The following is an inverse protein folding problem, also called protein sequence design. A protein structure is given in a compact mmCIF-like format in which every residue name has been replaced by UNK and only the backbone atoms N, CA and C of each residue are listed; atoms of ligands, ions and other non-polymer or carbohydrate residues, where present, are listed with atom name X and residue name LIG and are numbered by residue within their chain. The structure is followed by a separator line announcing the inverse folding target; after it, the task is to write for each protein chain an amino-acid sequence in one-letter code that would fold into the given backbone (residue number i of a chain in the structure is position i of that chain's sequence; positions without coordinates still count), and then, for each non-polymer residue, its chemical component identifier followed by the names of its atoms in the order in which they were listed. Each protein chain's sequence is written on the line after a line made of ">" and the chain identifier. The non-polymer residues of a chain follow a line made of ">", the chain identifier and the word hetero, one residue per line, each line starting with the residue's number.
data_IF_124077980176
#
_entry.id   IF_124077980176
#
_cell.length_a   1.000
_cell.length_b   1.000
_cell.length_c   1.000
_cell.angle_alpha   90.00
_cell.angle_beta   90.00
_cell.angle_gamma   90.00
#
_symmetry.space_group_name_H-M   'P 1'
#
loop_
_entity.id
_entity.type
_entity.pdbx_description
1 polymer ?
#
# COMPACT_ATOMS: atom_id res chain seq x y z
N UNK A 1 25.25 -3.28 -29.40
CA UNK A 1 25.10 -2.16 -28.00
C UNK A 1 25.78 -2.68 -26.52
N UNK A 2 26.74 -1.44 -26.12
CA UNK A 2 27.21 -2.16 -25.05
C UNK A 2 26.59 -2.11 -23.86
N UNK A 3 26.53 -3.70 -23.94
CA UNK A 3 26.15 -4.17 -22.19
C UNK A 3 26.71 -2.97 -20.71
N UNK A 4 25.85 -2.55 -20.31
CA UNK A 4 25.81 -2.08 -18.84
C UNK A 4 26.32 -2.41 -18.01
N UNK A 5 27.70 -1.99 -17.56
CA UNK A 5 28.01 -3.16 -16.63
C UNK A 5 27.71 -3.18 -15.13
N UNK A 6 27.03 -3.45 -14.51
CA UNK A 6 26.60 -4.06 -13.07
C UNK A 6 27.35 -3.33 -12.48
N UNK A 7 27.91 -1.94 -11.28
CA UNK A 7 27.74 -1.61 -10.55
C UNK A 7 28.14 -2.74 -9.57
N UNK A 8 29.60 -2.60 -8.73
CA UNK A 8 29.40 -3.55 -7.73
C UNK A 8 28.48 -3.94 -6.61
N UNK A 9 27.77 -5.16 -6.62
CA UNK A 9 26.77 -4.58 -5.17
C UNK A 9 27.53 -4.38 -3.89
N UNK A 10 27.33 -3.16 -3.32
CA UNK A 10 28.25 -3.05 -1.97
C UNK A 10 28.12 -4.05 -0.80
N UNK A 11 26.90 -4.76 -0.64
CA UNK A 11 26.50 -5.79 0.34
C UNK A 11 27.81 -7.18 -0.05
N UNK A 12 28.01 -7.49 -1.78
CA UNK A 12 29.23 -8.17 -1.55
C UNK A 12 30.27 -8.45 -0.86
N UNK A 13 30.71 -7.48 -0.18
CA UNK A 13 31.55 -7.31 0.68
C UNK A 13 31.74 -7.33 2.02
N UNK A 14 30.46 -7.27 2.77
CA UNK A 14 30.25 -7.02 3.81
C UNK A 14 30.36 -8.88 4.72
N UNK A 15 30.95 -8.58 5.77
CA UNK A 15 31.11 -10.30 6.56
C UNK A 15 29.93 -10.50 6.88
N UNK A 16 30.09 -12.14 7.33
CA UNK A 16 28.83 -12.43 8.45
C UNK A 16 28.19 -11.52 9.06
N UNK A 17 28.86 -11.03 9.85
CA UNK A 17 28.35 -10.51 11.57
C UNK A 17 27.76 -8.88 11.08
N UNK A 18 28.13 -8.49 9.63
CA UNK A 18 27.67 -7.13 9.22
C UNK A 18 26.43 -7.34 8.46
N UNK A 19 26.06 -8.28 8.04
CA UNK A 19 24.78 -9.03 7.15
C UNK A 19 23.89 -9.22 7.76
N UNK A 20 24.20 -9.74 9.58
CA UNK A 20 23.44 -10.07 10.77
C UNK A 20 22.98 -9.18 11.12
N UNK A 21 24.08 -8.00 11.17
CA UNK A 21 23.69 -6.78 12.25
C UNK A 21 22.79 -5.34 10.96
N UNK A 22 22.72 -5.91 9.68
CA UNK A 22 21.89 -5.10 8.80
C UNK A 22 20.71 -6.03 8.49
N UNK A 23 20.55 -6.94 9.28
CA UNK A 23 19.26 -7.93 9.40
C UNK A 23 18.38 -7.06 10.32
N UNK A 24 19.31 -7.42 11.30
CA UNK A 24 18.58 -6.91 12.63
C UNK A 24 17.68 -5.27 12.48
N UNK A 25 19.25 -4.09 12.03
CA UNK A 25 18.30 -3.04 11.35
C UNK A 25 16.98 -2.95 10.99
N UNK A 26 17.17 -3.80 10.15
CA UNK A 26 15.57 -4.06 8.93
C UNK A 26 14.37 -3.89 9.80
N UNK A 27 14.45 -5.31 10.05
CA UNK A 27 13.66 -5.96 10.95
C UNK A 27 13.07 -4.90 12.21
N UNK A 28 14.26 -4.32 12.93
CA UNK A 28 13.89 -2.96 13.98
C UNK A 28 13.15 -2.17 12.84
N UNK A 29 13.51 -1.11 12.04
CA UNK A 29 12.76 -0.14 11.09
C UNK A 29 11.60 -1.06 10.54
N UNK A 30 11.25 -1.85 10.23
CA UNK A 30 10.19 -2.64 10.27
C UNK A 30 9.07 -2.68 10.96
N UNK A 31 9.69 -3.14 12.07
CA UNK A 31 8.49 -2.94 13.49
C UNK A 31 8.49 -1.53 13.86
N UNK A 32 9.45 -0.44 13.92
CA UNK A 32 8.93 0.91 13.95
C UNK A 32 8.52 1.79 12.88
N UNK A 33 8.11 0.94 11.91
CA UNK A 33 7.65 1.77 10.60
C UNK A 33 6.32 0.91 10.44
N UNK A 34 5.63 -0.30 11.06
CA UNK A 34 4.46 -1.11 11.67
C UNK A 34 4.17 -0.28 12.41
N UNK A 35 4.26 0.37 13.85
CA UNK A 35 4.13 0.54 14.81
C UNK A 35 3.53 2.76 15.00
N UNK A 36 4.49 3.11 13.72
CA UNK A 36 3.62 4.13 13.42
C UNK A 36 2.84 4.42 12.82
N UNK A 37 2.29 3.36 11.37
CA UNK A 37 1.54 3.13 10.64
C UNK A 37 0.12 3.00 11.43
N UNK A 38 0.46 2.24 12.37
CA UNK A 38 -0.60 1.25 13.25
C UNK A 38 -1.33 2.61 14.23
N UNK A 39 0.14 3.12 15.30
CA UNK A 39 -0.27 3.86 15.93
C UNK A 39 -0.87 5.67 16.19
N UNK A 40 -0.37 6.23 14.03
CA UNK A 40 -1.23 7.01 13.36
C UNK A 40 -2.73 6.73 12.94
N UNK A 41 -3.91 7.06 13.50
CA UNK A 41 -5.28 7.11 13.60
C UNK A 41 -5.37 7.99 12.84
N UNK A 42 -5.78 7.88 11.39
CA UNK A 42 -6.16 9.28 10.59
C UNK A 42 -7.56 9.63 10.23
N UNK A 43 -7.90 10.41 10.88
CA UNK A 43 -9.45 10.48 10.69
C UNK A 43 -10.14 10.77 9.68
N UNK A 44 -11.41 10.19 9.56
CA UNK A 44 -12.24 9.04 8.50
C UNK A 44 -11.69 7.53 8.37
N UNK A 45 -10.61 7.37 8.68
CA UNK A 45 -10.04 5.48 8.56
C UNK A 45 -10.45 4.53 9.69
N UNK A 46 -11.26 3.93 9.11
CA UNK A 46 -11.69 3.01 10.53
C UNK A 46 -10.74 1.48 9.83
N UNK A 47 -10.42 1.03 8.94
CA UNK A 47 -9.69 -0.57 8.53
C UNK A 47 -8.87 0.10 7.70
N UNK A 48 -7.49 -0.27 7.78
CA UNK A 48 -6.71 -0.26 6.70
C UNK A 48 -6.24 -1.86 6.68
N UNK A 49 -5.95 -2.56 5.61
CA UNK A 49 -5.37 -3.48 5.08
C UNK A 49 -4.40 -3.92 3.34
N UNK A 50 -3.23 -3.89 3.68
CA UNK A 50 -2.48 -3.91 2.73
C UNK A 50 -1.87 -5.63 1.78
N UNK A 51 -1.97 -6.05 0.56
CA UNK A 51 -2.09 -6.68 -0.19
C UNK A 51 -0.86 -6.26 -1.03
N UNK A 52 0.67 -7.10 -1.61
CA UNK A 52 0.99 -6.54 -2.09
C UNK A 52 1.92 -5.30 -2.41
N UNK A 53 1.39 -4.43 -3.60
CA UNK A 53 0.93 -2.98 -3.53
C UNK A 53 0.13 -2.49 -3.64
N UNK A 54 -1.25 -2.95 -3.23
CA UNK A 54 -2.35 -2.62 -3.02
C UNK A 54 -2.70 -1.84 -1.60
N UNK A 55 -3.01 -0.35 -1.38
CA UNK A 55 -3.53 -1.03 0.25
C UNK A 55 -5.13 -0.48 0.26
N UNK A 56 -5.90 -1.29 0.61
CA UNK A 56 -7.20 -0.96 0.99
C UNK A 56 -7.65 -0.10 2.26
N UNK A 57 -8.45 0.99 2.29
CA UNK A 57 -8.97 1.58 3.50
C UNK A 57 -10.47 1.59 3.45
N UNK A 58 -11.21 1.37 4.72
CA UNK A 58 -12.72 1.55 4.61
C UNK A 58 -12.22 2.70 5.74
N UNK A 59 -12.94 3.95 4.56
CA UNK A 59 -13.25 4.83 5.37
C UNK A 59 -13.96 6.24 4.70
N UNK A 60 -14.60 7.22 5.18
CA UNK A 60 -15.08 7.78 5.12
C UNK A 60 -14.45 9.23 4.58
N UNK A 61 -15.75 9.86 3.43
CA UNK A 61 -14.59 11.09 2.51
C UNK A 61 -15.61 11.81 3.19
N UNK A 62 -15.35 13.46 2.85
CA UNK A 62 -16.62 14.57 2.53
C UNK A 62 -16.05 15.02 1.06
N UNK A 63 -17.30 15.25 0.14
CA UNK A 63 -17.06 15.17 -1.15
C UNK A 63 -16.96 17.20 -1.81
N UNK A 64 -16.80 17.87 -0.64
CA UNK A 64 -16.59 19.34 -1.14
C UNK A 64 -18.11 20.09 -1.19
N UNK A 65 -18.76 19.17 -1.65
CA UNK A 65 -19.58 20.07 -2.22
C UNK A 65 -20.37 21.34 -0.74
N UNK A 66 -20.71 22.73 -1.37
CA UNK A 66 -20.89 23.29 -0.31
C UNK A 66 -22.36 23.22 0.25
N UNK A 67 -23.18 22.48 -0.57
CA UNK A 67 -24.79 21.96 -0.06
C UNK A 67 -24.74 20.55 0.50
N UNK A 68 -23.68 20.19 0.85
CA UNK A 68 -23.24 18.58 1.45
C UNK A 68 -23.70 18.10 2.89
N UNK A 69 -25.11 18.22 2.94
CA UNK A 69 -25.68 18.12 4.24
C UNK A 69 -25.63 16.68 4.71
N UNK A 70 -25.21 15.34 3.70
CA UNK A 70 -24.73 14.06 4.74
C UNK A 70 -23.60 13.86 4.65
N UNK A 71 -22.18 14.52 4.63
CA UNK A 71 -21.15 14.36 4.51
C UNK A 71 -20.90 14.36 6.03
N UNK A 72 -19.46 13.57 6.56
CA UNK A 72 -19.09 12.72 5.19
C UNK A 72 -19.82 11.52 5.09
N UNK A 73 -19.42 10.84 3.87
CA UNK A 73 -20.09 9.55 2.98
C UNK A 73 -19.05 8.81 3.37
N UNK A 74 -19.89 7.17 3.74
CA UNK A 74 -19.00 6.13 4.24
C UNK A 74 -19.32 5.69 5.44
N UNK A 75 -18.62 5.32 5.90
CA UNK A 75 -17.12 4.09 5.32
C UNK A 75 -17.67 3.41 4.36
N UNK A 76 -16.70 3.50 3.62
CA UNK A 76 -16.39 2.51 2.49
C UNK A 76 -15.22 1.86 1.98
N UNK A 77 -15.03 0.81 1.41
CA UNK A 77 -13.73 0.77 1.12
C UNK A 77 -13.15 1.17 -0.22
N UNK A 78 -11.76 1.89 -0.46
CA UNK A 78 -11.20 2.33 -1.25
C UNK A 78 -9.83 1.47 -1.08
N UNK A 79 -9.64 1.53 -2.98
CA UNK A 79 -8.27 0.40 -3.25
C UNK A 79 -7.37 1.45 -3.76
N UNK A 80 -5.93 1.79 -3.39
CA UNK A 80 -4.81 2.68 -3.29
C UNK A 80 -3.79 2.01 -3.97
N UNK A 81 -3.44 2.53 -4.81
CA UNK A 81 -1.64 2.12 -5.37
C UNK A 81 -0.74 3.21 -5.90
N UNK A 82 0.09 2.62 -6.31
CA UNK A 82 1.04 3.27 -7.26
C UNK A 82 1.08 3.06 -9.07
N UNK A 83 1.48 4.38 -9.38
CA UNK A 83 1.25 3.81 -10.79
C UNK A 83 2.16 4.91 -11.70
N UNK A 84 2.85 5.28 -12.45
CA UNK A 84 3.61 6.18 -13.27
C UNK A 84 4.12 7.41 -11.66
N UNK A 85 4.05 6.88 -10.93
CA UNK A 85 5.26 7.48 -9.78
C UNK A 85 3.83 7.81 -8.66
N UNK A 86 2.51 8.33 -9.32
CA UNK A 86 1.39 8.87 -9.23
C UNK A 86 1.11 8.10 -7.98
N UNK A 87 -0.32 8.40 -6.86
CA UNK A 87 -0.88 7.45 -6.53
C UNK A 87 -2.25 7.41 -6.58
N UNK A 88 -3.32 5.97 -7.16
CA UNK A 88 -4.48 5.80 -7.42
C UNK A 88 -5.46 5.70 -6.82
N UNK A 89 -6.47 6.05 -6.83
CA UNK A 89 -7.49 5.82 -5.79
C UNK A 89 -8.83 5.34 -6.80
N UNK A 90 -9.01 4.09 -6.32
CA UNK A 90 -10.97 3.37 -6.64
C UNK A 90 -11.69 3.18 -5.27
N UNK A 91 -13.33 3.45 -5.79
CA UNK A 91 -14.02 3.43 -4.72
C UNK A 91 -14.23 1.32 -4.86
N UNK A 92 -14.68 0.88 -4.13
CA UNK A 92 -14.82 -0.67 -4.13
C UNK A 92 -16.52 -0.59 -3.29
N UNK A 93 -16.92 -0.01 -2.27
CA UNK A 93 -18.35 -0.29 -1.72
C UNK A 93 -17.65 -0.94 -0.26
N UNK A 94 -19.01 -1.52 -0.04
CA UNK A 94 -19.10 -1.51 1.45
C UNK A 94 -18.36 -2.77 1.88
N UNK A 95 -18.28 -3.95 1.19
CA UNK A 95 -18.28 -5.29 1.48
C UNK A 95 -16.74 -5.66 0.99
N UNK A 96 -15.60 -5.57 1.74
CA UNK A 96 -14.58 -6.02 1.39
C UNK A 96 -13.35 -6.36 2.41
N UNK A 97 -14.04 -7.65 3.30
CA UNK A 97 -12.64 -8.65 4.38
C UNK A 97 -12.06 -9.02 3.03
N UNK A 98 -12.36 -10.32 2.78
CA UNK A 98 -11.51 -11.55 2.56
C UNK A 98 -10.69 -11.84 1.92
N UNK A 99 -9.20 -11.82 2.80
CA UNK A 99 -7.68 -11.45 2.05
C UNK A 99 -8.16 -10.50 1.38
N UNK A 100 -8.71 -9.34 1.18
CA UNK A 100 -9.03 -7.75 0.51
C UNK A 100 -9.73 -8.19 -0.59
N UNK A 101 -10.80 -9.30 -0.56
CA UNK A 101 -11.40 -10.13 -1.43
C UNK A 101 -10.35 -10.46 -2.73
N UNK A 102 -9.43 -11.57 -2.34
CA UNK A 102 -8.57 -11.96 -3.32
C UNK A 102 -7.42 -10.91 -3.92
N UNK A 103 -7.07 -10.01 -3.02
CA UNK A 103 -6.02 -8.60 -3.42
C UNK A 103 -6.93 -8.12 -4.32
N UNK A 104 -8.05 -7.91 -3.99
CA UNK A 104 -8.94 -6.97 -5.01
C UNK A 104 -9.37 -7.77 -5.86
N UNK A 105 -9.32 -9.01 -5.81
CA UNK A 105 -9.46 -9.94 -6.90
C UNK A 105 -8.33 -10.36 -8.45
N UNK A 106 -7.45 -10.03 -7.55
CA UNK A 106 -6.14 -10.03 -8.48
C UNK A 106 -5.68 -8.90 -8.93
N UNK A 107 -5.87 -7.60 -8.27
CA UNK A 107 -6.13 -6.15 -8.41
C UNK A 107 -7.12 -5.77 -9.69
N UNK A 108 -8.57 -6.83 -9.59
CA UNK A 108 -9.01 -7.42 -10.65
C UNK A 108 -7.98 -7.88 -11.51
N UNK A 109 -8.38 -8.84 -12.17
CA UNK A 109 -7.03 -10.35 -12.59
C UNK A 109 -6.13 -9.41 -13.83
N UNK A 110 -4.93 -8.74 -12.88
CA UNK A 110 -4.71 -7.58 -13.68
C UNK A 110 -5.97 -6.42 -13.97
N UNK A 111 -5.77 -5.05 -14.05
CA UNK A 111 -5.63 -4.44 -14.91
C UNK A 111 -5.44 -5.10 -16.48
N UNK A 112 -6.41 -5.72 -16.76
CA UNK A 112 -7.35 -7.47 -16.97
C UNK A 112 -5.99 -8.14 -18.29
N UNK A 113 -5.14 -8.98 -17.85
CA UNK A 113 -4.35 -9.31 -18.98
C UNK A 113 -3.59 -8.16 -19.92
N UNK A 114 -4.22 -6.81 -19.70
CA UNK A 114 -4.90 -6.04 -20.77
C UNK A 114 -4.36 -4.59 -20.81
N UNK A 115 -4.46 -4.04 -21.92
CA UNK A 115 -5.19 -4.07 -22.84
C UNK A 115 -4.44 -4.44 -24.09
N UNK A 116 -3.81 -5.52 -24.70
CA UNK A 116 -4.61 -6.63 -25.18
C UNK A 116 -6.00 -6.43 -25.88
#
# INVERSE_FOLDING_TARGET
>A
MPRKQKSPNPLEKLSEKEIEKLREIDDRLRRVVHERRTGQSRPGIQAEQTFGSITFRYETVRCGKANCTRCPHGPYWYAYWKEGGRTRSRYVGRSLPEKARAAYEAKQRARLESKA
#
